data_IF_386671818700
#
_entry.id   IF_386671818700
#
_cell.length_a   1.000
_cell.length_b   1.000
_cell.length_c   1.000
_cell.angle_alpha   90.00
_cell.angle_beta   90.00
_cell.angle_gamma   90.00
#
_symmetry.space_group_name_H-M   'P 1'
#
loop_
_entity.id
_entity.type
_entity.pdbx_description
1 polymer ?
#
# COMPACT_ATOMS: atom_id res chain seq x y z
N UNK A 1 -11.72 5.42 16.19
CA UNK A 1 -10.73 4.26 15.70
C UNK A 1 -9.36 5.36 15.31
N UNK A 2 -8.29 4.27 15.71
CA UNK A 2 -7.35 4.94 15.59
C UNK A 2 -6.82 5.00 13.43
N UNK A 3 -6.32 6.15 13.48
CA UNK A 3 -6.14 6.44 11.77
C UNK A 3 -5.02 5.03 11.27
N UNK A 4 -3.83 4.40 12.43
CA UNK A 4 -3.24 3.47 11.78
C UNK A 4 -3.94 1.81 11.78
N UNK A 5 -4.29 2.01 12.64
CA UNK A 5 -5.61 0.60 13.12
C UNK A 5 -6.70 0.70 11.54
N UNK A 6 -7.57 1.80 11.23
CA UNK A 6 -8.33 2.29 9.90
C UNK A 6 -7.01 1.50 8.53
N UNK A 7 -5.96 2.13 8.57
CA UNK A 7 -5.70 1.69 7.72
C UNK A 7 -4.71 0.28 7.51
N UNK A 8 -3.94 -0.29 8.87
CA UNK A 8 -3.91 -1.83 8.97
C UNK A 8 -5.08 -2.75 8.33
N UNK A 9 -6.47 -2.36 8.77
CA UNK A 9 -7.81 -3.02 8.74
C UNK A 9 -8.26 -2.89 7.16
N UNK A 10 -7.98 -1.89 6.20
CA UNK A 10 -8.15 -1.86 5.22
C UNK A 10 -7.11 -3.30 4.25
N UNK A 11 -5.48 -2.71 4.88
CA UNK A 11 -3.86 -3.97 4.26
C UNK A 11 -4.69 -4.89 4.67
N UNK A 12 -5.24 -5.69 5.48
CA UNK A 12 -5.67 -6.96 5.39
C UNK A 12 -6.84 -7.34 4.82
N UNK A 13 -7.23 -6.51 4.47
CA UNK A 13 -8.80 -7.05 3.60
C UNK A 13 -8.54 -6.90 2.48
N UNK A 14 -7.35 -6.21 1.84
CA UNK A 14 -7.15 -6.90 0.52
C UNK A 14 -6.74 -8.49 0.36
N UNK A 15 -6.59 -8.74 -1.12
CA UNK A 15 -6.00 -10.00 -1.39
C UNK A 15 -4.52 -9.85 -1.35
N UNK A 16 -4.17 -11.62 -1.20
CA UNK A 16 -2.61 -11.48 -0.80
C UNK A 16 -1.58 -10.98 -1.83
N UNK A 17 -1.86 -10.78 -3.07
CA UNK A 17 -1.13 -10.30 -4.19
C UNK A 17 -0.86 -8.93 -4.30
N UNK A 18 -2.05 -8.15 -3.61
CA UNK A 18 -1.94 -6.46 -3.61
C UNK A 18 -1.20 -6.29 -2.08
N UNK A 19 -1.72 -7.56 -1.22
CA UNK A 19 -0.86 -6.94 0.16
C UNK A 19 0.55 -7.15 0.16
N UNK A 20 1.21 -8.20 -0.51
CA UNK A 20 2.51 -8.42 -1.47
C UNK A 20 2.98 -7.08 -2.15
N UNK A 21 2.66 -6.85 -2.97
CA UNK A 21 2.37 -5.51 -3.91
C UNK A 21 3.00 -4.15 -2.59
N UNK A 22 1.82 -4.33 -1.99
CA UNK A 22 2.11 -2.96 -0.99
C UNK A 22 3.40 -2.62 0.12
N UNK A 23 3.47 -4.17 0.86
CA UNK A 23 4.62 -4.44 1.89
C UNK A 23 5.85 -4.19 1.12
N UNK A 24 6.10 -4.72 -0.14
CA UNK A 24 7.19 -4.71 -0.35
C UNK A 24 7.64 -3.43 -1.17
N UNK A 25 7.21 -2.81 -2.04
CA UNK A 25 7.28 -1.55 -1.97
C UNK A 25 7.72 -0.14 -0.43
N UNK A 26 6.65 -0.12 0.61
CA UNK A 26 6.64 0.11 1.37
C UNK A 26 7.64 0.35 2.36
N UNK A 27 7.88 -1.33 2.46
CA UNK A 27 9.11 -1.27 3.21
C UNK A 27 10.43 -0.98 2.46
N UNK A 28 10.43 -1.18 1.09
CA UNK A 28 11.40 -1.17 -0.02
C UNK A 28 12.07 0.36 0.41
N UNK A 29 11.14 0.91 -0.27
CA UNK A 29 11.19 2.33 -0.35
C UNK A 29 10.97 3.45 0.83
N UNK A 30 10.10 3.23 1.27
CA UNK A 30 9.65 4.07 3.01
C UNK A 30 10.37 3.84 4.11
N UNK A 31 10.68 2.18 4.21
CA UNK A 31 11.16 2.07 5.04
C UNK A 31 12.92 1.98 4.99
N UNK A 32 13.18 1.33 3.88
CA UNK A 32 14.99 1.85 3.15
C UNK A 32 15.36 0.43 3.60
N UNK A 33 14.48 -1.07 3.57
CA UNK A 33 14.77 -1.79 3.91
C UNK A 33 15.13 -3.05 2.79
N UNK A 34 16.04 -3.14 2.17
CA UNK A 34 16.05 -3.36 0.46
C UNK A 34 16.22 -4.97 0.75
N UNK A 35 16.84 -5.31 1.66
CA UNK A 35 17.44 -6.65 2.06
C UNK A 35 16.75 -8.23 2.59
N UNK A 36 15.31 -7.76 1.91
CA UNK A 36 14.13 -8.86 2.29
C UNK A 36 13.48 -9.23 0.99
N UNK A 37 13.47 -10.51 1.47
CA UNK A 37 12.30 -11.68 0.29
C UNK A 37 10.94 -11.18 0.13
N UNK A 38 10.44 -10.93 -0.81
CA UNK A 38 9.12 -10.82 -1.13
C UNK A 38 8.03 -10.78 0.02
N UNK A 39 8.32 -12.36 0.63
CA UNK A 39 7.50 -12.83 1.64
C UNK A 39 7.90 -12.68 2.85
N UNK A 40 8.85 -11.89 3.38
CA UNK A 40 9.26 -11.28 4.71
C UNK A 40 8.64 -10.33 4.79
N UNK A 41 7.64 -9.40 3.40
CA UNK A 41 7.73 -7.77 3.44
C UNK A 41 5.84 -7.36 4.47
N UNK A 42 5.75 -8.30 4.04
CA UNK A 42 4.31 -8.52 4.57
C UNK A 42 4.31 -8.62 6.25
N UNK A 43 4.79 -9.52 6.95
CA UNK A 43 4.98 -9.66 8.56
C UNK A 43 5.50 -8.32 8.64
N UNK A 44 6.64 -7.36 8.16
CA UNK A 44 7.31 -6.66 8.51
C UNK A 44 6.17 -5.01 8.36
N UNK A 45 5.36 -5.38 7.51
CA UNK A 45 4.49 -3.96 7.33
C UNK A 45 3.83 -4.50 8.78
N UNK A 46 3.35 -5.52 8.89
CA UNK A 46 2.35 -5.61 9.72
C UNK A 46 2.54 -5.35 11.62
N UNK A 47 3.73 -6.13 11.53
CA UNK A 47 4.66 -5.19 12.35
C UNK A 47 5.42 -3.74 13.01
N UNK A 48 5.13 -2.94 11.89
CA UNK A 48 5.51 -1.75 12.26
C UNK A 48 3.70 -1.32 12.02
N UNK A 49 2.69 -1.39 11.66
CA UNK A 49 1.62 -0.90 12.11
C UNK A 49 0.94 -1.06 13.72
N UNK A 50 1.71 -2.63 14.59
CA UNK A 50 1.16 -2.57 15.36
C UNK A 50 2.08 -1.75 16.07
N UNK A 51 3.65 -1.83 16.12
CA UNK A 51 4.46 -0.94 17.16
C UNK A 51 3.91 0.73 16.53
N UNK A 52 3.28 1.26 15.93
CA UNK A 52 3.07 2.52 15.49
C UNK A 52 1.25 2.85 16.24
N UNK A 53 0.70 1.93 16.52
CA UNK A 53 -0.53 1.64 16.97
C UNK A 53 -0.19 1.99 18.82
N UNK A 54 0.77 0.96 19.11
CA UNK A 54 1.33 1.05 20.81
C UNK A 54 1.95 1.92 20.83
N UNK A 55 1.95 3.07 19.97
CA UNK A 55 2.96 4.49 19.82
C UNK A 55 2.07 5.49 20.80
N UNK A 56 2.77 6.90 20.97
CA UNK A 56 1.82 7.79 20.85
C UNK A 56 0.81 8.23 20.24
N UNK A 57 -0.14 9.21 20.96
CA UNK A 57 -0.74 9.38 19.37
C UNK A 57 -0.81 10.02 18.61
N UNK A 58 0.43 11.52 18.80
CA UNK A 58 1.12 11.88 17.77
C UNK A 58 2.00 11.31 16.92
N UNK A 59 2.76 9.82 17.62
CA UNK A 59 2.82 9.26 16.29
C UNK A 59 2.03 7.98 15.45
N UNK A 60 0.84 7.79 15.85
CA UNK A 60 -0.33 7.54 14.77
C UNK A 60 -0.39 7.91 14.12
N UNK A 61 -1.13 9.48 14.15
CA UNK A 61 -1.51 10.57 13.14
C UNK A 61 0.05 10.40 12.12
N UNK A 62 1.13 10.71 12.99
CA UNK A 62 2.24 10.53 11.65
C UNK A 62 2.44 9.59 10.82
N UNK A 63 2.43 8.16 12.04
CA UNK A 63 2.20 7.02 10.79
C UNK A 63 1.45 7.11 9.85
N UNK A 64 0.18 7.25 9.71
CA UNK A 64 -0.81 7.22 9.09
C UNK A 64 -0.72 8.29 8.10
N UNK A 65 -0.03 9.93 8.43
CA UNK A 65 0.40 10.60 7.02
C UNK A 65 1.35 9.78 6.06
N UNK A 66 2.36 9.79 7.00
CA UNK A 66 3.72 8.65 6.17
C UNK A 66 2.91 7.59 5.05
N UNK A 67 2.00 7.05 5.49
CA UNK A 67 1.86 5.69 5.12
C UNK A 67 0.77 6.46 3.98
N UNK A 68 0.16 7.28 3.85
CA UNK A 68 -1.03 7.45 2.96
C UNK A 68 0.01 8.35 2.07
N UNK A 69 0.92 9.15 2.26
CA UNK A 69 1.68 10.02 1.60
C UNK A 69 2.92 9.02 0.67
N UNK A 70 2.94 7.64 1.47
CA UNK A 70 4.06 6.92 0.60
C UNK A 70 3.17 5.69 -0.49
N UNK A 71 2.03 5.53 0.15
CA UNK A 71 1.08 4.51 -0.92
C UNK A 71 0.75 5.50 -2.31
N UNK A 72 -0.10 6.35 -1.67
CA UNK A 72 -0.28 7.05 -3.12
C UNK A 72 0.69 7.66 -4.07
N UNK A 73 1.55 8.39 -3.79
CA UNK A 73 3.09 8.28 -4.60
C UNK A 73 3.41 7.32 -5.19
N UNK A 74 3.28 5.95 -4.76
CA UNK A 74 3.57 4.74 -5.33
C UNK A 74 2.49 3.87 -6.14
N UNK A 75 1.47 4.23 -5.60
CA UNK A 75 0.31 3.24 -6.17
C UNK A 75 -1.42 4.12 -6.84
N UNK A 76 -1.24 5.45 -6.99
CA UNK A 76 -2.52 5.76 -6.93
C UNK A 76 -2.83 6.16 -8.46
N UNK A 77 -1.80 6.08 -9.30
CA UNK A 77 -1.95 5.81 -10.85
C UNK A 77 -2.23 4.02 -11.12
N UNK A 78 -2.59 3.22 -10.11
CA UNK A 78 -3.07 1.65 -10.42
C UNK A 78 -4.23 2.31 -10.05
N UNK A 79 -4.83 2.79 -9.75
CA UNK A 79 -6.28 2.58 -10.19
C UNK A 79 -7.01 3.13 -11.17
N UNK A 80 -5.95 3.68 -12.26
CA UNK A 80 -7.03 4.30 -13.18
C UNK A 80 -6.46 3.76 -14.61
N UNK A 81 -6.04 2.77 -14.94
CA UNK A 81 -6.17 1.93 -16.12
C UNK A 81 -4.35 2.44 -16.91
N UNK A 82 -4.21 3.55 -16.54
CA UNK A 82 -3.08 4.14 -17.49
C UNK A 82 -1.30 3.51 -17.12
N UNK A 83 -1.49 3.75 -15.50
CA UNK A 83 0.03 2.56 -15.34
C UNK A 83 0.27 1.11 -15.83
N UNK A 84 -0.99 0.58 -16.28
CA UNK A 84 -0.97 -0.52 -17.07
C UNK A 84 -0.76 -1.34 -18.00
N UNK A 85 -0.37 -0.07 -18.61
CA UNK A 85 -0.07 -0.13 -20.38
C UNK A 85 1.37 -0.50 -20.31
N UNK A 86 2.15 0.40 -19.37
CA UNK A 86 3.94 -0.01 -19.51
C UNK A 86 3.53 -1.69 -19.09
N UNK A 87 3.54 -2.42 -17.92
CA UNK A 87 3.35 -4.03 -17.84
C UNK A 87 3.05 -4.65 -19.02
N UNK A 88 1.73 -3.93 -19.71
CA UNK A 88 1.13 -4.95 -20.59
C UNK A 88 2.16 -4.97 -21.98
N UNK A 89 2.58 -3.73 -21.81
CA UNK A 89 3.67 -4.10 -23.25
C UNK A 89 5.03 -4.47 -23.02
N UNK A 90 5.49 -4.32 -21.67
CA UNK A 90 6.64 -4.99 -21.67
C UNK A 90 6.34 -6.88 -21.63
N UNK A 91 5.47 -7.36 -21.19
CA UNK A 91 5.50 -8.57 -21.39
C UNK A 91 5.23 -8.60 -23.01
N UNK A 92 4.42 -8.14 -23.50
CA UNK A 92 4.34 -8.46 -24.81
C UNK A 92 5.26 -8.43 -25.69
N UNK A 93 6.41 -7.31 -25.65
CA UNK A 93 7.68 -7.29 -26.08
C UNK A 93 8.55 -8.50 -25.54
N UNK A 94 8.02 -8.55 -24.18
CA UNK A 94 9.33 -10.16 -24.17
C UNK A 94 8.80 -11.11 -24.55
N UNK A 95 7.70 -11.86 -24.86
CA UNK A 95 6.85 -12.58 -25.30
C UNK A 95 7.26 -12.64 -27.22
N UNK A 96 7.38 -11.35 -27.72
CA UNK A 96 7.60 -11.55 -29.22
C UNK A 96 9.27 -11.47 -29.21
N UNK A 97 10.03 -11.05 -28.47
CA UNK A 97 11.58 -11.19 -28.31
C UNK A 97 12.15 -12.90 -28.22
N UNK A 98 11.31 -13.68 -27.28
CA UNK A 98 11.16 -14.86 -27.09
C UNK A 98 11.07 -15.93 -28.10
N UNK A 99 10.88 -15.60 -29.27
CA UNK A 99 10.50 -16.07 -30.18
C UNK A 99 12.19 -16.90 -30.84
N UNK A 100 13.70 -16.23 -30.29
CA UNK A 100 14.76 -16.36 -31.22
C UNK A 100 15.54 -17.66 -30.21
N UNK A 101 15.29 -18.40 -29.12
CA UNK A 101 15.90 -19.67 -28.33
C UNK A 101 15.83 -20.35 -27.29
N UNK A 102 15.53 -21.12 -26.46
CA UNK A 102 15.12 -22.15 -25.53
C UNK A 102 15.17 -21.35 -24.40
N UNK A 103 15.89 -20.45 -23.98
CA UNK A 103 16.08 -19.98 -22.34
C UNK A 103 14.86 -18.79 -22.61
N UNK A 104 14.66 -18.38 -24.10
CA UNK A 104 13.46 -17.53 -24.81
C UNK A 104 12.34 -18.02 -24.19
N UNK A 105 12.25 -18.94 -23.92
CA UNK A 105 11.04 -19.95 -24.22
C UNK A 105 10.41 -19.84 -22.29
N UNK A 106 11.53 -20.03 -21.37
CA UNK A 106 10.98 -19.79 -20.52
C UNK A 106 10.16 -18.52 -19.47
N UNK A 107 11.20 -17.00 -20.44
CA UNK A 107 10.83 -16.32 -20.11
C UNK A 107 9.16 -15.76 -20.93
N UNK A 108 8.93 -16.20 -22.02
CA UNK A 108 7.90 -16.35 -22.53
C UNK A 108 6.76 -17.05 -21.98
N UNK A 109 6.71 -17.83 -21.46
CA UNK A 109 6.05 -18.83 -20.47
C UNK A 109 5.53 -17.69 -19.55
N UNK A 110 6.53 -16.96 -18.68
CA UNK A 110 5.85 -16.50 -17.19
C UNK A 110 5.64 -15.42 -17.67
N UNK A 111 5.97 -14.25 -19.38
CA UNK A 111 5.19 -13.00 -19.40
C UNK A 111 3.84 -13.69 -20.15
N UNK A 112 3.66 -14.70 -20.97
CA UNK A 112 2.28 -15.10 -21.11
C UNK A 112 1.56 -14.94 -19.86
N UNK A 113 1.83 -15.88 -19.02
CA UNK A 113 0.86 -15.80 -17.37
C UNK A 113 0.60 -14.72 -17.09
N UNK A 114 1.46 -13.87 -17.16
CA UNK A 114 1.56 -12.39 -15.86
C UNK A 114 0.60 -11.75 -16.52
N UNK A 115 0.65 -11.67 -18.51
CA UNK A 115 0.19 -11.32 -19.29
C UNK A 115 -1.60 -11.25 -19.11
N UNK A 116 -1.84 -12.49 -18.51
CA UNK A 116 -3.21 -13.06 -18.44
C UNK A 116 -3.91 -12.70 -17.26
N UNK A 117 -3.07 -12.18 -16.13
CA UNK A 117 -3.48 -11.94 -14.68
C UNK A 117 -4.04 -10.33 -14.93
N UNK A 118 -3.25 -9.87 -15.93
CA UNK A 118 -3.45 -8.54 -15.65
C UNK A 118 -5.03 -7.79 -15.63
N UNK A 119 -6.31 -8.21 -16.31
CA UNK A 119 -7.27 -7.95 -16.51
C UNK A 119 -7.69 -8.22 -14.96
N UNK A 120 -7.68 -9.10 -14.44
CA UNK A 120 -8.07 -9.41 -13.08
C UNK A 120 -7.37 -8.70 -12.05
N UNK A 121 -5.91 -8.53 -12.14
CA UNK A 121 -4.88 -7.44 -11.17
C UNK A 121 -6.07 -6.50 -11.29
N UNK A 122 -5.99 -5.52 -12.77
CA UNK A 122 -6.72 -4.22 -12.61
C UNK A 122 -8.32 -4.03 -11.97
N UNK A 123 -9.51 -5.02 -11.99
CA UNK A 123 -10.20 -5.22 -11.39
C UNK A 123 -9.91 -5.00 -9.74
N UNK A 124 -9.01 -5.81 -8.97
CA UNK A 124 -8.31 -5.96 -7.60
C UNK A 124 -7.85 -4.10 -7.17
N UNK A 125 -7.01 -4.06 -8.42
CA UNK A 125 -6.42 -2.88 -7.78
C UNK A 125 -7.47 -1.31 -7.92
N UNK A 126 -8.82 -1.18 -8.71
CA UNK A 126 -10.02 -0.72 -9.02
C UNK A 126 -10.82 -0.79 -7.72
N UNK A 127 -10.99 -1.70 -7.19
CA UNK A 127 -11.89 -1.87 -6.45
C UNK A 127 -11.14 -1.20 -4.68
N UNK A 128 -9.51 -2.00 -4.91
CA UNK A 128 -8.67 -1.39 -3.45
C UNK A 128 -9.02 -0.30 -3.21
N UNK A 129 -8.45 1.03 -4.42
CA UNK A 129 -8.55 2.01 -4.97
C UNK A 129 -10.23 2.75 -4.13
N UNK A 130 -11.31 2.01 -4.96
CA UNK A 130 -12.68 2.83 -4.17
C UNK A 130 -12.34 2.70 -2.46
N UNK A 131 -11.99 1.40 -2.35
CA UNK A 131 -12.22 1.49 -0.66
C UNK A 131 -10.88 2.23 -0.06
N UNK A 132 -9.96 2.25 -0.61
CA UNK A 132 -8.98 4.04 -0.42
C UNK A 132 -9.28 4.65 -0.04
N UNK A 133 -10.48 5.12 -1.18
CA UNK A 133 -10.48 6.86 -1.18
C UNK A 133 -11.54 6.90 -0.37
N UNK A 134 -12.77 5.76 0.03
CA UNK A 134 -13.58 6.13 1.05
C UNK A 134 -12.87 6.15 2.21
N UNK A 135 -12.11 5.29 2.54
CA UNK A 135 -11.27 5.03 3.70
C UNK A 135 -10.35 6.97 3.87
N UNK A 136 -9.75 7.07 3.20
CA UNK A 136 -9.02 9.05 2.69
C UNK A 136 -9.91 9.93 3.47
N UNK A 137 -11.51 9.96 2.25
CA UNK A 137 -12.22 10.73 2.71
C UNK A 137 -12.69 10.78 4.10
N UNK A 138 -12.65 9.93 4.61
CA UNK A 138 -13.41 10.02 6.43
C UNK A 138 -12.85 9.80 6.98
N UNK A 139 -11.91 9.42 7.19
CA UNK A 139 -10.53 8.85 8.64
C UNK A 139 -9.04 9.42 8.19
N UNK A 140 -9.03 9.19 6.83
CA UNK A 140 -6.81 9.99 6.58
C UNK A 140 -7.04 11.24 6.26
N UNK A 141 -8.39 11.96 6.03
CA UNK A 141 -8.65 13.11 5.60
C UNK A 141 -7.64 14.35 6.46
N UNK A 142 -6.87 15.63 6.18
CA UNK A 142 -6.28 16.45 6.73
C UNK A 142 -6.92 16.97 8.35
N UNK A 143 -8.43 17.11 7.53
CA UNK A 143 -9.22 17.65 8.63
C UNK A 143 -9.39 16.42 10.11
N UNK A 144 -9.80 15.43 9.38
CA UNK A 144 -10.12 14.31 10.45
C UNK A 144 -9.02 13.84 11.17
N UNK A 145 -7.40 14.22 10.71
CA UNK A 145 -6.25 13.43 10.96
C UNK A 145 -5.82 14.75 12.43
N UNK A 146 -6.32 15.89 11.79
CA UNK A 146 -5.91 17.00 12.68
C UNK A 146 -6.76 17.09 14.14
N UNK A 147 -8.58 17.01 14.07
CA UNK A 147 -9.15 16.85 14.56
C UNK A 147 -9.15 15.53 15.89
N UNK A 148 -8.76 14.14 15.03
CA UNK A 148 -8.36 12.91 16.13
C UNK A 148 -7.09 13.51 16.79
N UNK A 149 -6.08 13.96 16.44
CA UNK A 149 -4.96 14.59 17.29
C UNK A 149 -5.00 15.31 18.07
N UNK A 150 -6.00 16.33 18.31
CA UNK A 150 -6.24 17.09 19.15
C UNK A 150 -7.29 16.48 20.71
N UNK A 151 -8.36 15.74 19.85
CA UNK A 151 -9.06 15.22 20.85
C UNK A 151 -8.42 14.44 21.32
N UNK A 152 -7.27 13.19 20.99
CA UNK A 152 -6.26 12.93 21.90
C UNK A 152 -5.78 13.12 22.70
N UNK A 153 -5.61 14.64 22.59
CA UNK A 153 -4.13 15.42 23.01
C UNK A 153 -5.03 16.03 24.12
N UNK A 154 -6.24 16.64 23.84
CA UNK A 154 -6.87 16.92 25.00
C UNK A 154 -7.95 15.93 26.06
N UNK A 155 -7.56 14.83 25.44
CA UNK A 155 -7.95 13.66 26.45
C UNK A 155 -6.74 12.87 27.20
N UNK A 156 -5.92 13.48 27.06
CA UNK A 156 -4.40 13.10 27.55
C UNK A 156 -4.18 14.36 28.70
N UNK A 157 -3.56 13.50 30.28
CA UNK A 157 -3.28 14.59 30.97
C UNK A 157 -3.07 16.34 31.14
N UNK A 158 -2.98 16.34 29.76
CA UNK A 158 -2.68 17.81 29.36
C UNK A 158 -3.42 18.60 29.32
N UNK A 159 -5.26 18.80 29.66
CA UNK A 159 -5.92 19.97 29.26
C UNK A 159 -5.77 20.99 30.19
N UNK A 160 -6.34 21.90 29.74
CA UNK A 160 -5.73 22.96 30.75
C UNK A 160 -6.38 22.95 32.29
N UNK A 161 -4.91 22.70 32.77
CA UNK A 161 -5.06 22.89 34.41
C UNK A 161 -6.17 24.44 34.42
N UNK A 162 -7.54 24.63 34.82
CA UNK A 162 -8.27 25.56 35.32
C UNK A 162 -7.34 26.29 36.39
N UNK A 163 -6.41 27.07 35.93
CA UNK A 163 -5.69 27.88 36.99
C UNK A 163 -5.50 28.91 36.83
#
# INVERSE_FOLDING_TARGET
MAPIEAIKRWYVSLDDELQTDIAYMFVSLTLGDCQFSPAAAIPRLLHWFDLRSAGSEYEDALAAVVFRASFEYMFADRFTGASWTFPEQLFKDLIRESAEGKEANKMATTAFRLLRTIPERKAKWREAGENWNALVNSVLNDDALKQWTQEQFMASNFGPTQG
#
